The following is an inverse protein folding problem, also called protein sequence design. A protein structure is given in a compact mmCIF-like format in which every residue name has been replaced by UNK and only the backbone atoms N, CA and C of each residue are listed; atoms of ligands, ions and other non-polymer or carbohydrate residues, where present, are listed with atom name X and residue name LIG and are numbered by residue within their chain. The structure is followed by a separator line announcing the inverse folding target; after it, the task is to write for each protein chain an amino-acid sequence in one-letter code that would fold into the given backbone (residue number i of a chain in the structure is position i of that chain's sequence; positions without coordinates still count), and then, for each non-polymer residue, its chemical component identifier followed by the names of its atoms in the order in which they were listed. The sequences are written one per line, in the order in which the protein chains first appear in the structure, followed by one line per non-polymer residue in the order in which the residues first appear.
data_IF_065944323271
#
_entry.id   IF_065944323271
#
_cell.length_a   1.000
_cell.length_b   1.000
_cell.length_c   1.000
_cell.angle_alpha   90.00
_cell.angle_beta   90.00
_cell.angle_gamma   90.00
#
_symmetry.space_group_name_H-M   'P 1'
#
loop_
_entity.id
_entity.type
_entity.pdbx_description
1 polymer ?
#
# COMPACT_ATOMS: atom_id res chain seq x y z
N UNK A 1 3.52 23.19 0.93
CA UNK A 1 4.98 22.51 -0.04
C UNK A 1 5.91 22.08 0.99
N UNK A 2 6.70 22.15 1.84
CA UNK A 2 7.68 21.82 2.62
C UNK A 2 6.90 20.43 3.23
N UNK A 3 5.68 21.16 4.15
CA UNK A 3 5.07 19.91 4.87
C UNK A 3 4.65 18.37 4.12
N UNK A 4 4.45 19.16 3.13
CA UNK A 4 4.02 18.12 1.44
C UNK A 4 5.37 17.62 1.50
N UNK A 5 6.25 17.79 1.30
CA UNK A 5 7.09 16.44 1.22
C UNK A 5 7.80 15.82 2.14
N UNK A 6 7.72 16.38 3.55
CA UNK A 6 8.09 16.01 3.99
C UNK A 6 6.85 14.99 4.75
N UNK A 7 5.84 15.07 4.92
CA UNK A 7 4.46 14.16 4.82
C UNK A 7 4.66 12.92 3.87
N UNK A 8 4.95 13.33 2.57
CA UNK A 8 5.74 11.96 1.39
C UNK A 8 6.42 11.11 1.90
N UNK A 9 6.94 12.03 2.15
CA UNK A 9 8.71 11.10 2.75
C UNK A 9 8.45 9.86 4.34
N UNK A 10 7.56 10.69 5.25
CA UNK A 10 7.38 9.92 6.06
C UNK A 10 6.69 8.91 5.54
N UNK A 11 5.73 8.75 5.41
CA UNK A 11 4.73 7.71 3.96
C UNK A 11 4.82 6.67 3.65
N UNK A 12 6.37 6.70 3.46
CA UNK A 12 6.77 5.10 3.40
C UNK A 12 7.37 4.60 4.28
N UNK A 13 7.68 5.17 5.40
CA UNK A 13 8.06 4.34 6.91
C UNK A 13 5.93 3.84 7.35
N UNK A 14 5.18 4.91 6.76
CA UNK A 14 4.32 4.57 7.39
C UNK A 14 3.47 2.83 6.96
N UNK A 15 3.87 3.18 5.50
CA UNK A 15 3.66 1.78 4.64
C UNK A 15 4.50 0.66 5.23
N UNK A 16 6.14 0.94 5.61
CA UNK A 16 6.51 0.17 6.36
C UNK A 16 5.66 -0.66 7.92
N UNK A 17 5.62 -0.13 8.58
CA UNK A 17 5.07 -0.05 10.16
C UNK A 17 3.87 -0.64 9.75
N UNK A 18 2.75 -0.86 8.77
CA UNK A 18 1.59 -1.02 8.41
C UNK A 18 1.92 -2.58 7.92
N UNK A 19 3.07 -2.65 7.14
CA UNK A 19 3.36 -4.46 7.10
C UNK A 19 3.90 -4.88 8.16
N UNK A 20 4.35 -4.44 8.89
CA UNK A 20 5.17 -4.76 10.21
C UNK A 20 4.03 -5.15 10.99
N UNK A 21 3.03 -4.44 11.53
CA UNK A 21 1.70 -4.82 12.32
C UNK A 21 0.79 -5.96 11.46
N UNK A 22 0.79 -5.77 10.33
CA UNK A 22 -0.11 -6.67 9.54
C UNK A 22 0.51 -7.92 9.59
N UNK A 23 2.06 -8.22 9.62
CA UNK A 23 2.81 -9.19 9.52
C UNK A 23 2.81 -10.27 11.10
N UNK A 24 3.00 -9.35 12.08
CA UNK A 24 2.36 -9.87 13.36
C UNK A 24 1.29 -9.89 14.00
N UNK A 25 0.21 -9.53 13.41
CA UNK A 25 -1.11 -10.03 13.45
C UNK A 25 -1.80 -11.20 12.83
N UNK A 26 -0.91 -11.25 11.99
CA UNK A 26 -1.05 -12.84 11.00
C UNK A 26 -0.01 -13.80 11.91
N UNK A 27 0.90 -12.88 12.34
CA UNK A 27 1.88 -14.62 12.90
C UNK A 27 2.58 -15.08 12.11
N UNK A 28 2.76 -14.25 11.15
CA UNK A 28 4.13 -14.89 9.85
C UNK A 28 5.07 -14.00 10.57
N UNK A 29 6.54 -15.00 10.79
CA UNK A 29 7.63 -14.44 10.82
C UNK A 29 8.06 -13.70 9.72
N UNK A 30 9.51 -13.79 10.08
CA UNK A 30 10.54 -12.36 9.28
C UNK A 30 10.76 -13.68 7.80
N UNK A 31 11.14 -14.70 8.72
CA UNK A 31 11.37 -16.06 7.91
C UNK A 31 10.70 -16.06 6.53
N UNK A 32 9.23 -16.33 7.23
CA UNK A 32 8.05 -17.06 6.17
C UNK A 32 8.17 -16.19 5.43
N UNK A 33 8.12 -14.57 5.70
CA UNK A 33 7.87 -13.61 4.81
C UNK A 33 8.68 -13.70 3.91
N UNK A 34 10.12 -13.93 3.85
CA UNK A 34 11.20 -14.02 2.83
C UNK A 34 11.16 -15.19 2.38
N UNK A 35 10.87 -16.16 2.62
CA UNK A 35 10.23 -17.58 1.83
C UNK A 35 9.49 -17.77 1.11
N UNK A 36 8.29 -16.89 1.75
CA UNK A 36 6.96 -16.34 0.71
C UNK A 36 7.39 -15.24 -0.81
N UNK A 37 8.22 -14.91 -0.11
CA UNK A 37 8.83 -13.53 -1.35
C UNK A 37 9.84 -14.19 -2.25
N UNK A 38 10.47 -15.19 -1.95
CA UNK A 38 11.76 -15.64 -2.49
C UNK A 38 12.78 -14.59 -2.40
N UNK A 39 13.08 -14.19 -1.21
CA UNK A 39 14.42 -13.42 -0.61
C UNK A 39 14.58 -14.36 0.21
N UNK A 40 16.13 -13.75 0.84
CA UNK A 40 16.88 -14.03 2.14
C UNK A 40 16.14 -13.48 3.64
N UNK A 41 16.05 -13.96 4.42
CA UNK A 41 15.47 -13.05 5.12
C UNK A 41 16.09 -12.03 5.71
N UNK A 42 17.94 -11.92 5.56
CA UNK A 42 18.66 -10.63 5.46
C UNK A 42 17.85 -9.65 4.65
N UNK A 43 17.49 -9.71 3.61
CA UNK A 43 17.27 -9.00 2.81
C UNK A 43 15.77 -8.25 3.32
N UNK A 44 14.52 -9.09 3.55
CA UNK A 44 13.40 -8.85 3.94
C UNK A 44 13.72 -7.64 5.39
N UNK A 45 14.34 -8.15 6.01
CA UNK A 45 15.07 -7.57 7.41
C UNK A 45 15.33 -6.00 6.88
N UNK A 46 15.99 -5.70 5.92
CA UNK A 46 16.45 -4.25 5.74
C UNK A 46 15.32 -3.73 4.83
N UNK A 47 14.21 -4.32 4.24
CA UNK A 47 12.85 -3.61 3.42
C UNK A 47 12.08 -3.12 5.07
N UNK A 48 12.23 -4.22 5.97
CA UNK A 48 11.10 -3.74 7.26
C UNK A 48 12.49 -2.63 7.96
N UNK A 49 13.52 -2.35 7.88
CA UNK A 49 14.42 -1.56 8.57
C UNK A 49 14.44 0.25 7.81
N UNK A 50 13.94 -0.33 6.76
CA UNK A 50 14.02 0.73 5.45
C UNK A 50 15.71 0.94 4.90
N UNK A 51 16.14 0.36 5.22
CA UNK A 51 17.43 0.53 4.23
C UNK A 51 16.85 0.08 3.18
N UNK A 52 16.43 -0.35 2.42
CA UNK A 52 16.12 -0.73 1.31
C UNK A 52 14.75 -0.14 1.16
N UNK A 53 14.63 0.76 -0.89
CA UNK A 53 13.85 1.58 -0.68
C UNK A 53 13.08 0.29 -0.96
N UNK A 54 11.36 0.64 -0.46
CA UNK A 54 10.03 -0.60 -1.31
C UNK A 54 9.27 -0.33 -2.28
N UNK A 55 9.85 -1.20 -3.35
CA UNK A 55 9.44 -0.66 -4.43
C UNK A 55 7.87 -1.38 -4.99
N UNK A 56 7.15 -0.87 -5.66
CA UNK A 56 5.56 -0.93 -5.91
C UNK A 56 5.65 -3.03 -6.18
N UNK A 57 6.60 -3.28 -6.89
CA UNK A 57 6.56 -4.32 -7.33
C UNK A 57 6.51 -5.90 -5.84
N UNK A 58 7.38 -5.05 -5.18
CA UNK A 58 7.63 -6.07 -3.60
C UNK A 58 6.18 -5.67 -2.60
N UNK A 59 6.09 -4.47 -2.94
CA UNK A 59 4.70 -4.36 -1.86
C UNK A 59 3.12 -5.10 -2.48
N UNK A 60 3.36 -5.19 -3.88
CA UNK A 60 2.48 -6.10 -4.40
C UNK A 60 2.53 -7.67 -4.14
N UNK A 61 3.69 -8.06 -4.08
CA UNK A 61 4.22 -9.08 -3.72
C UNK A 61 3.53 -9.68 -1.90
N UNK A 62 4.00 -8.72 -1.21
CA UNK A 62 3.67 -8.27 0.43
C UNK A 62 2.30 -8.54 0.50
N UNK A 63 1.74 -7.62 -0.12
CA UNK A 63 0.35 -7.44 0.11
C UNK A 63 -0.56 -8.91 -0.75
N UNK A 64 -0.20 -9.91 -1.49
CA UNK A 64 -0.61 -11.16 -2.14
C UNK A 64 -0.42 -11.71 -0.55
N UNK A 65 1.29 -11.84 -0.02
CA UNK A 65 0.75 -12.92 0.72
C UNK A 65 0.64 -12.77 1.97
N UNK A 66 -0.30 -11.62 2.55
CA UNK A 66 -1.11 -11.26 3.32
C UNK A 66 -2.71 -11.09 3.11
N UNK A 67 -2.99 -11.83 2.03
CA UNK A 67 -4.29 -12.02 1.20
C UNK A 67 -4.70 -10.31 1.19
N UNK A 68 -4.31 -9.19 0.85
CA UNK A 68 -4.90 -8.32 1.19
C UNK A 68 -4.46 -7.39 -0.14
N UNK A 69 -5.03 -6.24 -0.39
CA UNK A 69 -4.82 -5.14 -1.45
C UNK A 69 -3.79 -4.63 -1.45
N UNK A 70 -3.14 -3.94 -2.14
CA UNK A 70 -2.32 -2.73 -1.90
C UNK A 70 -2.85 -1.70 -1.10
N UNK A 71 -3.86 -0.99 -1.53
CA UNK A 71 -4.76 -0.10 -0.90
C UNK A 71 -4.81 -0.22 0.61
N UNK A 72 -5.22 -1.86 0.57
CA UNK A 72 -5.58 -2.56 2.17
C UNK A 72 -4.11 -2.35 2.97
N UNK A 73 -3.34 -2.75 2.54
CA UNK A 73 -2.00 -2.10 3.21
C UNK A 73 -1.51 -1.21 3.28
N UNK A 74 -1.80 -0.12 2.16
CA UNK A 74 -0.99 1.42 2.48
C UNK A 74 -2.05 2.18 3.23
N UNK A 75 -3.66 1.71 3.75
CA UNK A 75 -4.50 2.21 4.18
C UNK A 75 -4.83 1.59 5.50
N UNK A 76 -4.28 0.58 5.95
CA UNK A 76 -4.33 -0.04 7.42
C UNK A 76 -4.17 0.64 8.44
N UNK A 77 -5.27 0.68 9.72
CA UNK A 77 -6.54 -0.56 9.56
C UNK A 77 -7.54 -0.07 8.59
N UNK A 78 -7.08 1.32 8.50
CA UNK A 78 -9.15 1.09 7.61
C UNK A 78 -8.80 -0.03 6.66
N UNK A 79 -10.24 -0.05 6.33
CA UNK A 79 -10.65 -0.75 4.76
C UNK A 79 -11.74 0.33 3.99
N UNK A 80 -11.06 -0.34 2.80
CA UNK A 80 -11.72 0.89 1.18
C UNK A 80 -12.71 -0.57 0.73
N UNK A 81 -13.61 -0.51 0.08
CA UNK A 81 -14.42 -1.50 -0.56
C UNK A 81 -14.89 -0.94 -2.42
N UNK A 82 -14.39 -1.86 -2.71
CA UNK A 82 -14.78 -1.36 -4.84
C UNK A 82 -16.37 -1.20 -4.54
N UNK A 83 -16.65 0.03 -4.97
CA UNK A 83 -17.73 0.05 -5.32
C UNK A 83 -18.70 -0.11 -6.29
N UNK A 84 -19.19 -1.26 -6.81
CA UNK A 84 -19.39 -1.96 -7.93
C UNK A 84 -21.16 -1.10 -8.22
N UNK A 85 -21.02 -0.23 -9.32
CA UNK A 85 -22.12 0.18 -10.18
C UNK A 85 -22.84 -0.77 -10.92
N UNK A 86 -23.80 -1.10 -10.08
CA UNK A 86 -24.72 -1.71 -10.83
C UNK A 86 -25.58 -1.55 -12.11
N UNK A 87 -25.19 -1.37 -13.60
CA UNK A 87 -25.86 -0.96 -14.36
C UNK A 87 -25.27 -1.91 -15.65
N UNK A 88 -25.69 -2.14 -16.60
CA UNK A 88 -26.17 -3.07 -17.75
C UNK A 88 -25.13 -2.84 -18.54
N UNK A 89 -24.12 -1.58 -18.73
CA UNK A 89 -22.23 -1.40 -19.30
C UNK A 89 -21.81 -1.41 -17.96
N UNK A 90 -20.34 -1.91 -18.44
CA UNK A 90 -19.49 -1.95 -17.21
C UNK A 90 -18.91 -0.12 -17.46
N UNK A 91 -19.10 0.30 -16.60
CA UNK A 91 -18.95 1.87 -16.69
C UNK A 91 -17.60 1.80 -16.03
N UNK A 92 -17.38 3.10 -15.38
CA UNK A 92 -15.89 2.88 -14.42
C UNK A 92 -16.29 2.64 -12.84
N UNK A 93 -14.97 1.83 -12.77
CA UNK A 93 -15.10 1.18 -11.16
C UNK A 93 -14.74 2.43 -10.75
N UNK A 94 -15.85 3.26 -9.34
CA UNK A 94 -15.52 3.96 -8.65
C UNK A 94 -14.98 3.59 -7.14
N UNK A 95 -13.74 4.03 -7.21
CA UNK A 95 -13.14 3.34 -5.47
C UNK A 95 -13.14 4.79 -5.33
N UNK A 96 -13.89 4.56 -3.97
CA UNK A 96 -14.41 6.12 -3.38
C UNK A 96 -12.90 5.41 -1.44
N UNK A 97 -12.20 6.19 -1.53
CA UNK A 97 -11.34 6.27 -1.10
C UNK A 97 -11.25 7.36 0.23
N UNK A 98 -12.38 7.13 1.33
CA UNK A 98 -11.69 8.27 2.79
C UNK A 98 -10.50 8.41 3.07
N UNK A 99 -9.76 9.14 2.69
CA UNK A 99 -8.01 9.28 3.22
C UNK A 99 -8.42 10.49 3.83
N UNK A 100 -7.42 10.65 4.42
CA UNK A 100 -6.79 12.14 5.09
C UNK A 100 -6.33 12.82 4.18
N UNK A 101 -6.52 13.99 3.75
CA UNK A 101 -6.25 15.00 2.61
C UNK A 101 -4.56 14.51 2.48
N UNK A 102 -3.87 14.65 3.43
CA UNK A 102 -2.24 14.21 3.22
C UNK A 102 -1.47 13.17 2.27
N UNK A 103 -2.72 11.71 2.73
CA UNK A 103 -2.66 10.87 2.21
C UNK A 103 -2.82 10.14 0.63
N UNK A 104 -3.90 11.20 0.15
CA UNK A 104 -4.43 11.15 -1.18
C UNK A 104 -3.89 11.04 -2.20
N UNK A 105 -2.81 11.59 -2.13
CA UNK A 105 -2.00 11.67 -3.51
C UNK A 105 -0.56 10.89 -3.36
N UNK A 106 -0.47 10.15 -2.23
CA UNK A 106 0.55 8.63 -1.92
C UNK A 106 -0.08 7.88 -2.76
N UNK A 107 -1.36 7.25 -2.07
CA UNK A 107 -2.20 6.10 -2.45
C UNK A 107 -2.39 6.56 -3.92
N UNK A 108 -3.02 7.77 -4.25
CA UNK A 108 -3.18 7.67 -5.89
C UNK A 108 -1.98 7.06 -6.47
N UNK A 109 -0.81 7.70 -6.52
CA UNK A 109 0.74 7.40 -7.13
C UNK A 109 1.06 6.19 -6.75
N UNK A 110 0.94 5.40 -5.58
CA UNK A 110 1.02 4.04 -5.26
C UNK A 110 0.25 2.88 -6.15
N UNK A 111 -0.92 3.36 -6.16
CA UNK A 111 -2.38 2.05 -6.53
C UNK A 111 -1.94 2.26 -8.35
N UNK A 112 -1.95 3.66 -8.64
CA UNK A 112 -2.34 4.04 -10.01
C UNK A 112 -1.56 4.29 -11.30
N UNK A 113 0.13 4.79 -10.46
CA UNK A 113 1.23 5.11 -10.92
C UNK A 113 0.42 6.50 -11.75
N UNK A 114 1.81 7.43 -11.94
CA UNK A 114 1.46 8.64 -12.57
C UNK A 114 0.81 9.15 -13.61
N UNK A 115 0.42 7.91 -14.56
CA UNK A 115 0.11 8.94 -15.95
C UNK A 115 -1.53 8.08 -15.79
N UNK A 116 -1.99 7.63 -14.90
CA UNK A 116 -3.59 6.96 -15.24
C UNK A 116 -4.22 7.68 -13.94
N UNK A 117 -4.27 8.94 -13.29
CA UNK A 117 -4.45 9.49 -12.60
C UNK A 117 -5.76 10.63 -12.48
N UNK A 118 -6.78 10.52 -13.15
CA UNK A 118 -7.92 11.67 -13.02
C UNK A 118 -8.14 11.85 -11.63
N UNK A 119 -7.75 12.92 -11.38
CA UNK A 119 -8.11 13.73 -9.79
C UNK A 119 -9.11 14.11 -9.53
N UNK A 120 -10.34 13.90 -9.47
CA UNK A 120 -11.22 14.72 -9.27
C UNK A 120 -11.73 15.46 -8.14
N UNK A 121 -11.31 16.82 -8.36
CA UNK A 121 -10.61 17.85 -7.33
C UNK A 121 -12.23 18.16 -6.13
N UNK A 122 -12.51 17.02 -5.48
CA UNK A 122 -13.96 17.67 -4.91
C UNK A 122 -14.22 17.58 -3.41
#
# INVERSE_FOLDING_TARGET
LKIYIFKLYMKENEVIKNIIQIRNLQGITKRSMAEALDINEASYGRIESGKIALAYSMLAKIASVFNLSVVDVITYPDKFEKKEIIGEEPVEAILQIKLKKDKKDQVLKLVFGDNNIEILNK
#
